data_IF_562265551716
#
_entry.id   IF_562265551716
#
_cell.length_a   1.000
_cell.length_b   1.000
_cell.length_c   1.000
_cell.angle_alpha   90.00
_cell.angle_beta   90.00
_cell.angle_gamma   90.00
#
_symmetry.space_group_name_H-M   'P 1'
#
loop_
_entity.id
_entity.type
_entity.pdbx_description
1 polymer ?
#
# COMPACT_ATOMS: atom_id res chain seq x y z
N UNK A 1 8.03 25.39 -3.61
CA UNK A 1 7.40 24.53 -4.81
C UNK A 1 7.42 22.90 -4.88
N UNK A 2 7.00 22.24 -4.18
CA UNK A 2 7.09 21.21 -4.37
C UNK A 2 6.24 20.85 -5.36
N UNK A 3 7.08 19.78 -6.64
CA UNK A 3 6.16 19.23 -7.53
C UNK A 3 5.41 17.89 -7.64
N UNK A 4 4.38 18.07 -7.05
CA UNK A 4 3.37 17.37 -6.43
C UNK A 4 3.97 15.68 -8.31
N UNK A 5 3.94 14.68 -7.94
CA UNK A 5 4.17 13.89 -8.70
C UNK A 5 2.66 13.49 -8.69
N UNK A 6 2.28 13.66 -9.91
CA UNK A 6 1.07 13.09 -10.30
C UNK A 6 1.67 11.72 -11.22
N UNK A 7 1.27 10.57 -10.17
CA UNK A 7 1.62 9.52 -11.23
C UNK A 7 0.35 9.14 -11.05
N UNK A 8 -0.75 8.42 -12.56
CA UNK A 8 -1.55 8.30 -12.46
C UNK A 8 -1.91 7.20 -11.47
N UNK A 9 -2.64 7.56 -10.34
CA UNK A 9 -2.98 6.48 -9.05
C UNK A 9 -3.53 5.42 -9.37
N UNK A 10 -4.13 5.27 -10.62
CA UNK A 10 -4.67 3.77 -11.28
C UNK A 10 -3.62 2.49 -11.19
N UNK A 11 -2.57 3.31 -11.72
CA UNK A 11 -1.58 2.09 -12.15
C UNK A 11 -0.34 1.12 -10.90
N UNK A 12 -0.43 1.96 -9.98
CA UNK A 12 -0.09 1.74 -8.84
C UNK A 12 -0.44 0.63 -7.88
N UNK A 13 -1.69 1.15 -8.07
CA UNK A 13 -3.01 0.24 -7.22
C UNK A 13 -2.63 -1.08 -7.51
N UNK A 14 -2.56 -1.55 -8.73
CA UNK A 14 -3.66 -2.14 -9.62
C UNK A 14 -2.49 -3.75 -9.83
N UNK A 15 -1.44 -3.81 -8.95
CA UNK A 15 -0.72 -4.70 -8.84
C UNK A 15 -1.41 -6.32 -8.83
N UNK A 16 -1.55 -6.18 -9.91
CA UNK A 16 -1.63 -8.22 -9.88
C UNK A 16 -0.83 -9.01 -8.91
N UNK A 17 0.12 -8.81 -8.70
CA UNK A 17 0.76 -9.57 -7.57
C UNK A 17 0.82 -9.79 -6.35
N UNK A 18 0.13 -8.15 -5.63
CA UNK A 18 -0.81 -8.38 -4.31
C UNK A 18 -1.89 -9.26 -4.25
N UNK A 19 -2.32 -9.68 -5.48
CA UNK A 19 -3.36 -10.81 -5.28
C UNK A 19 -3.45 -11.89 -4.49
N UNK A 20 -2.43 -12.75 -4.52
CA UNK A 20 -1.86 -13.86 -3.68
C UNK A 20 -2.18 -13.45 -1.76
N UNK A 21 -1.36 -12.02 -1.59
CA UNK A 21 -1.83 -11.61 -0.27
C UNK A 21 -2.93 -11.43 0.33
N UNK A 22 -3.52 -10.85 -0.83
CA UNK A 22 -5.03 -10.54 -0.87
C UNK A 22 -5.72 -11.64 -0.40
N UNK A 23 -5.75 -12.94 -1.35
CA UNK A 23 -6.31 -14.35 -1.08
C UNK A 23 -5.81 -15.49 0.56
N UNK A 24 -4.69 -14.73 0.96
CA UNK A 24 -3.87 -15.89 1.97
C UNK A 24 -5.05 -14.77 3.28
N UNK A 25 -4.72 -13.38 3.03
CA UNK A 25 -5.94 -12.80 4.31
C UNK A 25 -6.90 -13.30 4.70
N UNK A 26 -7.95 -12.81 3.32
CA UNK A 26 -8.81 -13.51 3.17
C UNK A 26 -9.41 -15.05 3.50
N UNK A 27 -8.42 -15.68 3.46
CA UNK A 27 -9.04 -17.47 4.18
C UNK A 27 -8.51 -17.45 5.31
N UNK A 28 -8.13 -16.31 6.26
CA UNK A 28 -8.29 -16.26 7.39
C UNK A 28 -9.01 -15.21 8.08
N UNK A 29 -9.73 -14.68 7.44
CA UNK A 29 -11.31 -13.95 7.73
C UNK A 29 -12.64 -14.32 7.32
N UNK A 30 -13.36 -14.34 8.30
CA UNK A 30 -14.14 -14.98 8.24
C UNK A 30 -15.75 -14.07 7.60
N UNK A 31 -15.37 -12.63 7.38
CA UNK A 31 -16.09 -11.53 6.64
C UNK A 31 -15.19 -10.36 5.90
N UNK A 32 -16.08 -9.44 5.54
CA UNK A 32 -15.05 -7.92 5.12
C UNK A 32 -14.88 -7.55 6.15
N UNK A 33 -15.17 -6.94 7.44
CA UNK A 33 -14.53 -6.19 8.37
C UNK A 33 -13.23 -6.87 8.85
N UNK A 34 -13.52 -8.10 9.09
CA UNK A 34 -12.21 -9.01 9.95
C UNK A 34 -11.35 -8.90 8.50
N UNK A 35 -11.32 -9.26 7.26
CA UNK A 35 -10.36 -8.69 5.77
C UNK A 35 -9.90 -7.45 5.95
N UNK A 36 -10.98 -6.65 6.58
CA UNK A 36 -9.90 -4.97 6.71
C UNK A 36 -8.70 -5.19 7.56
N UNK A 37 -9.21 -5.39 8.62
CA UNK A 37 -8.76 -5.04 9.99
C UNK A 37 -7.33 -6.46 9.74
N UNK A 38 -7.75 -7.32 8.90
CA UNK A 38 -6.21 -8.21 8.95
C UNK A 38 -5.01 -7.77 8.00
N UNK A 39 -5.77 -7.33 6.99
CA UNK A 39 -5.39 -6.21 6.10
C UNK A 39 -4.14 -5.15 6.94
N UNK A 40 -4.57 -4.49 7.72
CA UNK A 40 -4.31 -3.75 7.95
C UNK A 40 -3.19 -4.02 8.97
N UNK A 41 -3.00 -5.25 9.79
CA UNK A 41 -2.39 -5.61 10.56
C UNK A 41 -1.02 -6.30 9.81
N UNK A 42 -1.45 -7.11 8.69
CA UNK A 42 -0.23 -7.70 7.58
C UNK A 42 0.39 -6.11 7.63
N UNK A 43 0.26 -5.15 7.04
CA UNK A 43 1.20 -3.90 6.16
C UNK A 43 1.89 -3.75 7.56
N UNK A 44 1.38 -3.10 8.73
CA UNK A 44 2.07 -3.18 10.20
C UNK A 44 2.68 -3.99 10.68
N UNK A 45 2.91 -5.00 10.56
CA UNK A 45 3.77 -6.09 11.50
C UNK A 45 4.64 -6.39 9.86
N UNK A 46 4.59 -6.30 8.65
CA UNK A 46 5.46 -6.83 7.86
C UNK A 46 6.42 -5.80 7.59
N UNK A 47 6.44 -4.20 7.20
CA UNK A 47 6.62 -3.18 6.61
C UNK A 47 7.08 -2.45 7.96
N UNK A 48 8.55 -2.18 7.99
CA UNK A 48 9.31 -1.92 8.66
C UNK A 48 9.29 0.32 8.28
N UNK A 49 8.73 0.97 9.26
CA UNK A 49 8.45 2.69 8.95
C UNK A 49 10.28 3.18 8.30
N UNK A 50 10.52 4.05 7.60
CA UNK A 50 11.46 4.32 6.95
C UNK A 50 11.50 5.16 6.55
N UNK A 51 12.06 6.53 6.43
CA UNK A 51 11.80 7.83 5.70
C UNK A 51 12.29 7.20 4.50
N UNK A 52 12.12 8.44 3.19
CA UNK A 52 12.59 8.08 1.78
C UNK A 52 14.33 8.44 1.61
N UNK A 53 14.57 9.19 2.14
CA UNK A 53 16.02 9.16 2.37
C UNK A 53 16.67 8.53 3.14
N UNK A 54 16.44 7.68 4.08
CA UNK A 54 17.50 6.64 4.44
C UNK A 54 17.06 5.37 3.69
N UNK A 55 15.78 5.16 3.44
CA UNK A 55 15.59 3.83 2.26
C UNK A 55 16.47 3.63 1.21
N UNK A 56 16.07 5.23 0.10
CA UNK A 56 16.12 5.00 -0.98
C UNK A 56 17.30 6.23 -1.69
N UNK A 57 17.74 7.05 -0.41
CA UNK A 57 18.64 8.11 -0.87
C UNK A 57 18.44 9.13 -1.57
N UNK A 58 16.72 9.54 -1.92
CA UNK A 58 16.23 10.73 -2.15
C UNK A 58 15.25 11.26 -1.40
N UNK A 59 15.04 12.65 -1.30
CA UNK A 59 13.92 13.19 -0.52
C UNK A 59 11.97 12.51 -0.84
N UNK A 60 12.02 11.80 -2.20
CA UNK A 60 10.12 11.53 -2.45
C UNK A 60 10.87 10.64 -3.23
N UNK A 61 10.21 9.11 -3.23
CA UNK A 61 10.36 8.05 -3.42
C UNK A 61 8.97 7.15 -3.72
N UNK A 62 8.02 7.24 -4.21
CA UNK A 62 6.79 6.85 -4.14
C UNK A 62 7.26 5.11 -4.49
N UNK A 63 6.97 4.16 -3.45
CA UNK A 63 7.53 2.75 -3.84
C UNK A 63 5.90 1.61 -4.52
N UNK A 64 6.01 0.74 -5.46
CA UNK A 64 5.24 0.14 -5.58
C UNK A 64 4.84 -0.90 -4.48
N UNK A 65 3.60 -1.56 -4.46
CA UNK A 65 3.13 -2.00 -3.23
C UNK A 65 3.83 -3.35 -3.19
N UNK A 66 4.44 -4.18 -4.37
CA UNK A 66 5.44 -5.01 -4.26
C UNK A 66 6.93 -4.70 -4.08
N UNK A 67 7.53 -3.13 -4.27
CA UNK A 67 8.71 -3.00 -3.98
C UNK A 67 8.70 -2.83 -2.41
N UNK A 68 7.49 -2.55 -1.72
CA UNK A 68 7.37 -2.11 -0.28
C UNK A 68 7.60 -3.56 0.51
N UNK A 69 6.72 -4.65 -0.55
CA UNK A 69 6.48 -6.06 0.22
C UNK A 69 8.32 -6.10 0.05
N UNK A 70 8.94 -6.13 -0.85
CA UNK A 70 10.28 -6.49 -1.30
C UNK A 70 11.25 -6.49 -0.22
N UNK A 71 11.17 -4.84 0.00
CA UNK A 71 12.24 -4.18 0.83
C UNK A 71 11.62 -4.38 2.36
N UNK A 72 10.25 -4.74 2.34
CA UNK A 72 10.24 -4.49 3.97
C UNK A 72 9.84 -3.77 4.76
N UNK A 73 9.85 -2.36 3.85
CA UNK A 73 10.15 -0.95 4.04
C UNK A 73 9.55 0.13 3.49
N UNK A 74 9.26 1.13 4.16
CA UNK A 74 8.25 2.16 3.31
C UNK A 74 8.03 3.20 4.25
N UNK A 75 8.35 4.18 3.69
CA UNK A 75 7.31 5.59 4.50
C UNK A 75 5.79 5.72 4.90
N UNK A 76 4.83 6.91 4.93
CA UNK A 76 3.63 6.83 5.03
C UNK A 76 2.58 6.18 4.19
N UNK A 77 3.17 7.28 2.81
CA UNK A 77 2.75 7.17 1.50
C UNK A 77 2.71 5.78 0.75
N UNK A 78 4.09 4.80 1.11
CA UNK A 78 4.15 3.52 0.82
C UNK A 78 3.32 2.30 1.37
N UNK A 79 3.13 2.66 2.72
CA UNK A 79 2.53 1.75 3.50
C UNK A 79 0.74 2.07 3.31
N UNK A 80 0.84 3.09 2.95
CA UNK A 80 -1.05 3.49 2.32
C UNK A 80 -1.33 2.53 1.15
N UNK A 81 -0.36 3.06 0.54
CA UNK A 81 -0.47 2.20 -0.78
C UNK A 81 -0.35 1.15 -1.04
N UNK A 82 0.08 0.31 -0.41
CA UNK A 82 0.10 -1.12 -0.12
C UNK A 82 -1.09 -1.28 0.80
N UNK A 83 -1.39 -1.19 1.49
CA UNK A 83 -2.52 -1.20 1.91
C UNK A 83 -3.90 -1.11 1.66
N UNK A 84 -3.83 0.14 0.04
CA UNK A 84 -4.91 0.03 -0.66
C UNK A 84 -5.36 -0.69 -1.32
N UNK A 85 -4.13 -1.24 -1.73
CA UNK A 85 -3.54 -2.64 -3.33
C UNK A 85 -4.44 -3.60 -2.66
N UNK A 86 -4.01 -4.00 -1.59
CA UNK A 86 -4.37 -4.77 -1.42
C UNK A 86 -5.90 -5.48 -0.95
N UNK A 87 -6.29 -4.20 0.02
CA UNK A 87 -7.75 -4.14 -0.13
C UNK A 87 -8.72 -3.91 -1.72
N UNK A 88 -7.89 -3.14 -2.58
CA UNK A 88 -8.79 -3.63 -4.00
C UNK A 88 -8.54 -4.99 -4.35
N UNK A 89 -7.43 -5.39 -4.36
CA UNK A 89 -6.86 -6.73 -4.81
C UNK A 89 -8.12 -7.86 -4.06
N UNK A 90 -8.42 -7.48 -2.71
CA UNK A 90 -9.46 -8.68 -1.70
C UNK A 90 -11.02 -7.92 -1.73
N UNK A 91 -11.29 -7.02 -3.01
CA UNK A 91 -12.67 -6.56 -3.82
C UNK A 91 -13.64 -5.57 -2.54
N UNK A 92 -12.79 -4.84 -1.74
CA UNK A 92 -13.23 -4.06 -0.89
C UNK A 92 -13.92 -2.60 -1.44
N UNK A 93 -13.30 -2.65 -2.18
CA UNK A 93 -13.40 -0.76 -3.00
C UNK A 93 -13.97 -1.45 -4.75
N UNK A 94 -14.45 -1.09 -5.34
CA UNK A 94 -14.52 -1.02 -6.58
C UNK A 94 -14.09 0.56 -7.80
N UNK A 95 -13.69 1.53 -7.08
CA UNK A 95 -13.23 2.94 -7.44
C UNK A 95 -11.79 2.83 -7.09
N UNK A 96 -10.47 3.86 -8.34
CA UNK A 96 -9.30 3.51 -8.11
C UNK A 96 -9.31 4.94 -7.38
N UNK A 97 -10.31 5.73 -6.92
CA UNK A 97 -9.96 6.89 -5.93
C UNK A 97 -9.39 7.11 -4.32
N UNK A 98 -8.71 6.58 -4.41
CA UNK A 98 -7.75 6.70 -2.91
C UNK A 98 -6.86 8.18 -2.63
N UNK A 99 -7.38 9.28 -2.54
CA UNK A 99 -7.38 10.74 -2.51
C UNK A 99 -6.60 10.77 -1.02
N UNK A 100 -5.16 10.40 -1.05
CA UNK A 100 -4.01 10.94 -0.61
C UNK A 100 -3.88 12.09 0.03
N UNK A 101 -4.31 12.74 0.41
CA UNK A 101 -3.37 14.54 0.99
C UNK A 101 -2.93 14.15 1.87
N UNK A 102 -1.42 13.49 1.67
CA UNK A 102 -0.40 13.77 2.79
C UNK A 102 -0.12 15.39 3.26
N UNK A 103 -0.74 16.10 3.84
CA UNK A 103 -0.41 17.55 4.34
C UNK A 103 0.64 17.20 5.52
N UNK A 104 2.02 17.58 5.39
CA UNK A 104 2.88 17.67 6.47
C UNK A 104 2.61 19.73 7.01
#
# INVERSE_FOLDING_TARGET
MVRGILVPHHTLMRDLRVVPIARVIWSRSADRDQFILNSLNYVYSSIDYVEDIDNQGQNEYVQMPMETVQLGKGDCEDVAILLVAILWAGGVYESTEVMGFVHV
#
